data_IF_945781206628
#
_entry.id   IF_945781206628
#
_cell.length_a   1.000
_cell.length_b   1.000
_cell.length_c   1.000
_cell.angle_alpha   90.00
_cell.angle_beta   90.00
_cell.angle_gamma   90.00
#
_symmetry.space_group_name_H-M   'P 1'
#
loop_
_entity.id
_entity.type
_entity.pdbx_description
1 polymer ?
#
# COMPACT_ATOMS: atom_id res chain seq x y z
N UNK A 1 25.40 6.35 -1.80
CA UNK A 1 24.79 7.87 -1.56
C UNK A 1 23.64 7.47 -0.45
N UNK A 2 23.58 8.07 0.86
CA UNK A 2 22.00 8.16 1.78
C UNK A 2 20.76 8.88 1.06
N UNK A 3 21.07 10.28 0.68
CA UNK A 3 20.38 11.51 0.67
C UNK A 3 20.51 11.72 -0.69
N UNK A 4 19.27 12.29 -1.74
CA UNK A 4 20.05 12.91 -3.00
C UNK A 4 20.54 14.46 -2.58
N UNK A 5 21.36 14.90 -3.71
CA UNK A 5 21.85 15.95 -3.76
C UNK A 5 21.06 17.21 -3.36
N UNK A 6 19.68 17.41 -3.46
CA UNK A 6 18.58 18.65 -3.17
C UNK A 6 18.87 18.47 -1.68
N UNK A 7 18.15 17.66 -1.09
CA UNK A 7 17.93 16.88 -0.03
C UNK A 7 18.94 17.12 1.60
N UNK A 8 20.32 17.08 0.59
CA UNK A 8 21.90 16.80 1.19
C UNK A 8 22.15 18.62 1.40
N UNK A 9 21.67 19.58 0.41
CA UNK A 9 21.47 21.11 0.22
C UNK A 9 20.54 21.70 1.43
N UNK A 10 19.41 20.85 1.78
CA UNK A 10 18.46 21.44 2.71
C UNK A 10 19.10 21.32 3.96
N UNK A 11 19.60 20.14 3.87
CA UNK A 11 19.90 19.30 5.30
C UNK A 11 20.91 20.79 5.92
N UNK A 12 21.92 20.89 4.77
CA UNK A 12 23.32 21.96 5.20
C UNK A 12 22.68 23.05 5.68
N UNK A 13 21.22 23.74 4.97
CA UNK A 13 20.81 24.98 5.39
C UNK A 13 19.78 24.91 6.79
N UNK A 14 19.59 23.61 7.02
CA UNK A 14 18.68 24.08 8.13
C UNK A 14 19.67 23.57 9.33
N UNK A 15 20.55 22.72 9.26
CA UNK A 15 21.60 22.53 9.80
C UNK A 15 22.55 23.64 10.60
N UNK A 16 22.42 24.58 9.57
CA UNK A 16 23.20 25.70 9.62
C UNK A 16 22.42 26.88 10.38
N UNK A 17 20.98 26.46 10.49
CA UNK A 17 20.24 27.69 11.35
C UNK A 17 19.90 26.86 12.69
N UNK A 18 20.33 26.12 13.14
CA UNK A 18 20.02 25.44 14.26
C UNK A 18 21.28 25.95 15.41
N UNK A 19 20.74 26.21 16.58
CA UNK A 19 21.21 26.31 18.20
C UNK A 19 22.82 25.03 17.74
N UNK A 20 23.71 25.25 18.56
CA UNK A 20 24.70 24.29 18.73
C UNK A 20 24.09 22.93 19.43
N UNK A 21 23.16 23.30 20.48
CA UNK A 21 22.39 21.98 21.36
C UNK A 21 21.31 21.18 19.90
N UNK A 22 20.73 21.75 19.48
CA UNK A 22 20.01 21.30 18.27
C UNK A 22 20.83 20.56 17.41
N UNK A 23 21.88 21.10 16.28
CA UNK A 23 22.76 20.72 15.85
C UNK A 23 23.04 19.67 16.19
N UNK A 24 23.75 19.04 17.48
CA UNK A 24 23.99 18.25 18.11
C UNK A 24 22.71 16.84 17.82
N UNK A 25 21.48 16.93 18.33
CA UNK A 25 20.53 16.58 18.22
C UNK A 25 20.01 15.92 16.74
N UNK A 26 19.96 16.62 15.85
CA UNK A 26 19.51 16.61 14.45
C UNK A 26 20.54 16.05 13.96
N UNK A 27 22.22 16.04 14.38
CA UNK A 27 22.99 15.12 13.27
C UNK A 27 23.16 13.67 14.49
N UNK A 28 22.69 13.33 15.32
CA UNK A 28 22.35 12.56 15.82
C UNK A 28 21.10 11.55 14.93
N UNK A 29 20.27 12.15 15.35
CA UNK A 29 18.57 11.50 14.85
C UNK A 29 18.88 11.27 13.24
N UNK A 30 20.01 12.11 12.55
CA UNK A 30 20.05 11.56 11.27
C UNK A 30 21.29 10.28 10.59
N UNK A 31 22.17 10.26 11.50
CA UNK A 31 23.39 9.63 11.69
C UNK A 31 22.65 8.21 12.35
N UNK A 32 21.44 8.38 13.39
CA UNK A 32 21.13 6.82 13.56
C UNK A 32 19.52 6.47 12.54
N UNK A 33 19.19 7.25 11.56
CA UNK A 33 18.26 6.75 10.61
C UNK A 33 18.60 5.55 9.52
N UNK A 34 20.06 6.36 9.82
CA UNK A 34 20.76 5.50 8.31
C UNK A 34 21.42 4.53 8.64
N UNK A 35 21.56 4.00 10.23
CA UNK A 35 22.55 2.60 10.31
C UNK A 35 23.89 2.60 10.14
N UNK A 36 24.22 1.36 9.88
CA UNK A 36 25.58 1.36 9.27
C UNK A 36 26.26 2.04 8.29
N UNK A 37 27.33 2.85 8.63
CA UNK A 37 27.89 3.73 8.44
C UNK A 37 27.18 5.70 7.84
N UNK A 38 26.29 5.57 8.43
CA UNK A 38 25.52 6.64 8.55
C UNK A 38 26.47 7.79 9.46
N UNK A 39 26.92 7.44 10.45
CA UNK A 39 27.86 8.50 11.16
C UNK A 39 28.79 9.21 10.30
N UNK A 40 29.58 8.23 9.35
CA UNK A 40 30.53 8.52 8.37
C UNK A 40 29.99 9.64 7.69
N UNK A 41 28.72 9.24 7.18
CA UNK A 41 28.39 10.20 6.04
C UNK A 41 27.76 11.00 6.58
N UNK A 42 26.49 11.67 7.60
CA UNK A 42 26.86 12.92 7.91
C UNK A 42 27.91 13.67 8.68
N UNK A 43 28.57 13.24 8.99
CA UNK A 43 30.57 13.74 9.41
C UNK A 43 30.36 14.77 8.17
N UNK A 44 30.41 13.58 6.86
CA UNK A 44 30.85 14.33 5.54
C UNK A 44 29.85 15.41 5.13
N UNK A 45 28.28 15.04 5.31
CA UNK A 45 27.87 16.06 4.96
C UNK A 45 27.56 17.79 5.75
N UNK A 46 27.87 17.34 6.84
CA UNK A 46 27.55 18.53 7.51
C UNK A 46 28.74 19.32 8.82
N UNK A 47 29.68 18.56 8.11
CA UNK A 47 31.02 19.22 8.43
C UNK A 47 31.36 19.07 9.95
N UNK A 48 30.05 17.83 10.50
CA UNK A 48 30.91 17.96 12.03
C UNK A 48 31.73 16.64 12.62
N UNK A 49 31.76 16.96 13.91
CA UNK A 49 32.79 15.67 14.01
C UNK A 49 32.18 14.57 14.91
N UNK A 50 32.52 13.38 15.04
CA UNK A 50 32.01 11.93 15.57
C UNK A 50 31.37 12.22 16.95
N UNK A 51 32.28 13.54 17.49
CA UNK A 51 32.27 13.69 19.20
C UNK A 51 30.67 14.20 19.20
N UNK A 52 30.50 15.45 18.13
CA UNK A 52 29.17 16.13 17.99
C UNK A 52 27.77 15.04 18.42
N UNK A 53 28.03 14.05 17.24
CA UNK A 53 27.24 12.77 16.98
C UNK A 53 27.18 12.38 18.20
N UNK A 54 27.87 11.56 18.62
CA UNK A 54 27.72 11.10 19.75
C UNK A 54 27.03 11.85 21.29
N UNK A 55 27.75 12.52 21.14
CA UNK A 55 27.10 13.92 22.40
C UNK A 55 25.14 14.13 21.92
N UNK A 56 25.20 14.30 20.74
CA UNK A 56 23.86 14.21 20.52
C UNK A 56 23.11 13.17 20.86
N UNK A 57 23.24 12.20 20.51
CA UNK A 57 22.74 10.42 20.99
C UNK A 57 22.40 10.69 22.35
N UNK A 58 23.49 10.77 23.09
CA UNK A 58 23.45 11.03 24.76
C UNK A 58 22.21 11.93 24.88
N UNK A 59 22.72 13.33 24.49
CA UNK A 59 21.72 14.02 24.87
C UNK A 59 20.52 14.02 24.42
N UNK A 60 19.94 13.13 23.60
CA UNK A 60 18.46 12.56 22.85
C UNK A 60 18.24 11.16 24.18
N UNK A 61 18.89 10.45 24.78
CA UNK A 61 18.63 9.37 25.28
C UNK A 61 17.99 9.90 26.74
N UNK A 62 18.68 11.36 26.99
CA UNK A 62 19.02 12.11 28.59
C UNK A 62 17.52 13.09 28.32
N UNK A 63 16.78 12.66 27.47
CA UNK A 63 15.43 13.72 27.15
C UNK A 63 14.23 13.12 27.48
N UNK A 64 13.73 13.55 29.02
CA UNK A 64 12.65 13.12 29.38
C UNK A 64 11.40 13.71 28.52
N UNK A 65 10.26 12.82 28.38
CA UNK A 65 9.31 13.49 27.72
C UNK A 65 9.17 14.97 27.89
N UNK A 66 8.54 15.75 27.06
CA UNK A 66 7.83 17.04 27.41
C UNK A 66 6.91 17.51 28.52
N UNK A 67 7.54 17.54 29.80
CA UNK A 67 6.59 18.31 30.72
C UNK A 67 6.68 19.80 30.11
N UNK A 68 5.43 20.19 30.40
CA UNK A 68 5.17 21.89 29.52
C UNK A 68 5.95 22.95 30.65
N UNK A 69 6.75 22.63 31.32
CA UNK A 69 7.23 23.60 32.67
C UNK A 69 8.36 23.84 32.62
N UNK A 70 9.14 23.68 31.57
CA UNK A 70 11.06 24.06 31.89
C UNK A 70 11.53 24.62 30.77
N UNK A 71 10.97 25.41 29.99
CA UNK A 71 11.83 26.77 29.40
C UNK A 71 11.96 27.92 29.91
N UNK A 72 12.74 27.36 31.06
CA UNK A 72 13.34 28.29 31.98
C UNK A 72 13.07 29.94 32.17
N UNK A 73 11.66 29.59 32.25
CA UNK A 73 10.44 31.30 32.71
C UNK A 73 11.18 31.85 33.95
N UNK A 74 11.56 32.48 34.17
CA UNK A 74 12.09 33.22 35.60
C UNK A 74 10.47 33.87 35.35
N UNK A 75 9.74 33.69 36.73
CA UNK A 75 8.87 34.80 37.09
C UNK A 75 9.44 35.54 37.70
N UNK A 76 9.46 36.52 36.58
CA UNK A 76 9.51 38.27 37.39
C UNK A 76 8.80 38.74 37.22
N UNK A 77 9.11 39.53 37.93
CA UNK A 77 8.17 40.82 38.98
C UNK A 77 7.59 41.31 38.02
N UNK A 78 5.98 41.79 38.14
CA UNK A 78 5.38 42.53 37.66
C UNK A 78 5.74 44.02 37.43
N UNK A 79 6.59 44.31 36.41
CA UNK A 79 6.70 45.80 36.48
C UNK A 79 5.52 46.84 36.88
N UNK A 80 5.09 47.20 37.75
CA UNK A 80 3.83 47.90 37.98
C UNK A 80 3.98 48.98 37.40
N UNK A 81 5.17 49.94 36.98
CA UNK A 81 5.44 51.13 36.52
C UNK A 81 5.95 51.26 35.52
N UNK A 82 5.41 50.43 34.27
CA UNK A 82 5.59 51.01 32.74
C UNK A 82 3.95 50.30 32.74
N UNK A 83 3.38 51.29 31.63
CA UNK A 83 1.99 50.93 31.20
C UNK A 83 2.43 49.90 29.80
N UNK A 84 1.63 49.02 29.37
CA UNK A 84 1.99 48.14 28.57
C UNK A 84 1.89 49.41 26.93
N UNK A 85 3.09 48.95 26.94
CA UNK A 85 2.99 49.96 24.84
C UNK A 85 1.87 49.30 24.51
N UNK A 86 1.46 50.53 23.61
CA UNK A 86 0.11 50.02 22.00
C UNK A 86 1.58 49.37 21.17
N UNK A 87 1.40 48.13 21.09
CA UNK A 87 2.32 47.52 20.44
C UNK A 87 1.24 47.22 19.05
N UNK A 88 1.27 47.78 17.66
CA UNK A 88 0.42 47.31 16.57
C UNK A 88 0.59 46.02 16.02
N UNK A 89 1.43 45.27 16.67
CA UNK A 89 1.77 44.30 16.32
C UNK A 89 0.88 42.65 17.00
N UNK A 90 0.65 43.02 18.00
CA UNK A 90 0.07 42.32 19.31
C UNK A 90 -1.35 41.48 18.96
N UNK A 91 -1.93 41.93 18.39
CA UNK A 91 -3.18 40.88 17.74
C UNK A 91 -2.90 39.96 16.64
N UNK A 92 -2.05 40.62 15.77
CA UNK A 92 -1.53 40.01 14.19
C UNK A 92 -0.41 38.70 15.08
N UNK A 93 0.27 38.79 16.43
CA UNK A 93 0.83 37.80 16.56
C UNK A 93 -0.08 36.28 17.34
N UNK A 94 -1.34 37.18 17.98
CA UNK A 94 -2.82 35.92 18.37
C UNK A 94 -2.74 35.25 16.83
N UNK A 95 -3.50 36.65 16.22
CA UNK A 95 -4.08 35.65 15.08
C UNK A 95 -3.57 35.20 14.16
N UNK A 96 -1.83 35.09 13.90
CA UNK A 96 -0.91 34.37 13.18
C UNK A 96 -0.80 33.26 14.33
N UNK A 97 -0.84 32.98 16.15
CA UNK A 97 -0.96 31.64 15.88
C UNK A 97 -1.87 30.77 16.13
N UNK A 98 -2.88 31.17 16.19
CA UNK A 98 -4.56 30.75 16.12
C UNK A 98 -4.69 30.06 14.79
N UNK A 99 -3.92 30.65 13.57
CA UNK A 99 -3.48 30.86 12.08
C UNK A 99 -3.10 29.22 12.37
N UNK A 100 -1.61 29.20 12.73
CA UNK A 100 -0.95 28.53 12.79
C UNK A 100 -1.50 27.21 12.95
N UNK A 101 -2.13 27.15 14.41
CA UNK A 101 -2.70 26.10 15.31
C UNK A 101 -3.94 25.30 14.28
N UNK A 102 -4.41 26.53 13.46
CA UNK A 102 -5.75 25.79 12.10
C UNK A 102 -4.98 25.61 10.98
N UNK A 103 -3.92 25.78 11.05
CA UNK A 103 -2.70 25.08 9.28
C UNK A 103 -2.25 23.67 9.84
N UNK A 104 -1.85 23.84 11.03
CA UNK A 104 -0.86 22.91 11.70
C UNK A 104 -1.61 22.00 12.89
N UNK A 105 -2.37 21.08 12.72
CA UNK A 105 -3.15 20.70 13.54
C UNK A 105 -2.68 19.01 13.20
N UNK A 106 -1.19 19.34 14.18
CA UNK A 106 0.17 18.33 14.07
C UNK A 106 -0.85 17.29 15.06
N UNK A 107 -1.55 17.10 15.24
CA UNK A 107 -2.37 15.81 16.49
C UNK A 107 -3.74 15.52 14.87
N UNK A 108 -4.30 15.94 14.19
CA UNK A 108 -4.71 15.39 13.06
C UNK A 108 -3.63 14.67 12.05
N UNK A 109 -2.91 15.84 11.49
CA UNK A 109 -1.57 15.06 10.70
C UNK A 109 -0.93 13.63 11.63
N UNK A 110 -0.77 13.41 12.31
CA UNK A 110 -0.28 12.52 13.27
C UNK A 110 -1.15 11.15 13.44
N UNK A 111 -2.50 11.54 13.86
CA UNK A 111 -3.77 10.73 13.83
C UNK A 111 -3.68 10.03 12.17
N UNK A 112 -3.86 10.75 11.49
CA UNK A 112 -3.95 10.16 10.06
C UNK A 112 -3.32 9.25 9.32
N UNK A 113 -1.52 9.53 10.31
CA UNK A 113 -1.05 8.43 9.67
C UNK A 113 -0.82 7.50 10.59
N UNK A 114 -2.15 6.77 11.16
CA UNK A 114 -1.72 5.71 11.98
C UNK A 114 -3.19 4.91 12.31
N UNK A 115 -3.24 4.28 11.15
CA UNK A 115 -4.79 3.47 11.15
C UNK A 115 -4.69 3.29 12.49
N UNK A 116 -6.37 3.50 12.98
CA UNK A 116 -7.13 2.31 13.92
C UNK A 116 -6.64 1.07 13.97
N UNK A 117 -6.08 0.24 14.83
CA UNK A 117 -5.91 -1.12 14.48
C UNK A 117 -7.16 -1.57 14.61
N UNK A 118 -7.40 -3.26 13.87
CA UNK A 118 -8.17 -3.86 13.64
C UNK A 118 -8.86 -4.19 15.20
N UNK A 119 -10.10 -3.66 15.75
CA UNK A 119 -10.77 -4.43 16.33
C UNK A 119 -11.07 -6.29 16.14
N UNK A 120 -11.42 -7.11 17.18
CA UNK A 120 -11.66 -8.05 16.93
C UNK A 120 -12.78 -8.52 16.70
N UNK A 121 -13.92 -7.45 16.75
CA UNK A 121 -15.13 -7.99 15.38
C UNK A 121 -14.63 -7.97 13.94
N UNK A 122 -13.63 -6.70 13.54
CA UNK A 122 -13.39 -6.66 12.14
C UNK A 122 -12.51 -7.79 11.64
N UNK A 123 -12.00 -8.63 12.92
CA UNK A 123 -10.67 -9.65 12.51
C UNK A 123 -11.47 -10.88 12.53
N UNK A 124 -12.67 -11.50 13.13
CA UNK A 124 -13.22 -12.10 13.11
C UNK A 124 -14.19 -12.05 11.64
N UNK A 125 -15.31 -11.05 11.49
CA UNK A 125 -15.73 -10.83 10.18
C UNK A 125 -14.80 -11.12 9.20
N UNK A 126 -13.61 -10.91 8.90
CA UNK A 126 -12.78 -10.92 7.98
C UNK A 126 -12.06 -12.61 7.68
N UNK A 127 -12.23 -13.15 9.07
CA UNK A 127 -11.60 -14.36 9.18
C UNK A 127 -13.16 -15.23 8.58
N UNK A 128 -14.41 -14.91 8.65
CA UNK A 128 -15.38 -15.97 8.29
C UNK A 128 -15.78 -15.07 6.70
N UNK A 129 -15.84 -13.86 6.53
CA UNK A 129 -16.24 -13.56 5.12
C UNK A 129 -15.76 -13.57 3.85
N UNK A 130 -13.67 -13.15 4.77
CA UNK A 130 -12.73 -12.95 3.26
C UNK A 130 -13.10 -11.64 3.09
N UNK A 131 -13.32 -10.43 3.66
CA UNK A 131 -13.51 -9.10 3.11
C UNK A 131 -13.42 -8.14 4.49
N UNK A 132 -13.20 -6.82 4.32
CA UNK A 132 -13.42 -6.02 5.07
C UNK A 132 -13.29 -4.42 4.64
N UNK A 133 -14.35 -3.84 4.67
CA UNK A 133 -14.30 -2.37 4.32
C UNK A 133 -13.73 -1.53 5.36
N UNK A 134 -13.13 -0.81 4.62
CA UNK A 134 -12.43 0.55 5.08
C UNK A 134 -13.01 1.82 4.43
N UNK A 135 -13.66 2.54 5.27
CA UNK A 135 -14.63 3.50 4.81
C UNK A 135 -13.41 4.79 4.54
N UNK A 136 -13.28 5.86 3.43
CA UNK A 136 -12.87 6.68 3.15
C UNK A 136 -11.01 6.66 3.76
N UNK A 137 -10.57 5.46 4.01
CA UNK A 137 -9.18 4.95 4.62
C UNK A 137 -8.18 6.42 4.22
N UNK A 138 -8.09 6.53 2.51
CA UNK A 138 -6.75 6.84 2.03
C UNK A 138 -7.17 8.34 2.37
N UNK A 139 -6.29 9.52 2.41
CA UNK A 139 -6.20 10.89 2.93
C UNK A 139 -6.79 11.43 1.89
N UNK A 140 -7.72 12.53 1.33
CA UNK A 140 -8.37 13.34 0.50
C UNK A 140 -7.41 13.91 -0.54
N UNK A 141 -5.97 14.36 0.17
CA UNK A 141 -4.94 15.35 -0.55
C UNK A 141 -4.10 13.95 -1.31
N UNK A 142 -3.96 12.51 -1.25
CA UNK A 142 -3.50 11.13 -1.53
C UNK A 142 -4.26 10.72 -2.14
N UNK A 143 -5.64 11.07 -2.61
CA UNK A 143 -6.54 10.66 -3.32
C UNK A 143 -6.65 11.83 -4.57
N UNK A 144 -6.79 13.17 -3.98
CA UNK A 144 -6.53 14.03 -5.26
C UNK A 144 -5.40 13.77 -6.32
N UNK A 145 -4.22 13.48 -5.86
CA UNK A 145 -2.85 12.81 -6.41
C UNK A 145 -3.06 11.60 -7.37
N UNK A 146 -3.67 10.89 -6.87
CA UNK A 146 -3.43 9.83 -7.11
C UNK A 146 -4.87 9.18 -8.74
N UNK A 147 -5.42 10.15 -8.49
CA UNK A 147 -6.48 10.22 -9.64
C UNK A 147 -6.19 10.67 -10.81
N UNK A 148 -5.21 11.53 -11.11
CA UNK A 148 -4.42 12.11 -12.13
C UNK A 148 -3.38 11.32 -12.71
N UNK A 149 -2.87 10.51 -11.82
CA UNK A 149 -1.75 9.85 -12.28
C UNK A 149 -2.24 8.26 -12.51
N UNK A 150 -3.81 7.51 -12.25
CA UNK A 150 -4.36 6.79 -13.04
C UNK A 150 -4.87 7.15 -14.24
N UNK A 151 -4.96 8.56 -14.33
CA UNK A 151 -5.74 9.06 -15.96
C UNK A 151 -4.34 8.90 -16.75
N UNK A 152 -3.12 9.59 -16.35
CA UNK A 152 -2.17 9.24 -17.48
C UNK A 152 -1.77 7.51 -17.40
N UNK A 153 -1.74 6.70 -16.49
CA UNK A 153 -1.57 5.47 -16.45
C UNK A 153 -2.52 4.93 -17.81
N UNK A 154 -3.61 5.26 -17.83
CA UNK A 154 -4.27 4.72 -18.56
C UNK A 154 -4.32 5.11 -20.13
N UNK A 155 -5.18 6.59 -19.81
CA UNK A 155 -5.12 7.53 -21.31
C UNK A 155 -3.68 7.61 -21.83
N UNK A 156 -2.67 7.51 -21.10
CA UNK A 156 -1.59 7.58 -21.51
C UNK A 156 -0.82 6.05 -22.38
N UNK A 157 -1.55 5.69 -22.53
CA UNK A 157 -1.23 3.88 -22.96
C UNK A 157 -0.37 2.99 -22.12
N UNK A 158 -0.04 3.29 -20.74
CA UNK A 158 1.02 2.86 -20.10
C UNK A 158 0.77 1.65 -19.75
N UNK A 159 -0.62 1.60 -19.23
CA UNK A 159 -1.03 0.31 -19.35
C UNK A 159 -1.70 -0.60 -19.98
N UNK A 160 -1.92 -0.59 -21.10
CA UNK A 160 -2.35 -1.58 -22.10
C UNK A 160 -0.23 -1.78 -22.56
N UNK A 161 0.54 -1.28 -22.46
CA UNK A 161 1.58 -1.75 -22.54
C UNK A 161 2.51 -2.58 -21.74
N UNK A 162 2.61 -2.26 -20.11
CA UNK A 162 2.64 -3.37 -19.38
C UNK A 162 1.58 -4.21 -19.25
N UNK A 163 0.73 -4.43 -19.89
CA UNK A 163 -0.35 -5.87 -19.91
C UNK A 163 0.06 -6.35 -21.15
N UNK A 164 0.61 -5.93 -22.41
CA UNK A 164 1.28 -7.29 -23.54
C UNK A 164 2.79 -7.55 -23.19
N UNK A 165 3.20 -6.99 -22.23
CA UNK A 165 4.70 -6.95 -21.51
C UNK A 165 4.33 -8.97 -21.26
N UNK A 166 3.52 -8.49 -19.59
CA UNK A 166 2.92 -9.56 -19.18
C UNK A 166 2.39 -10.25 -20.29
N UNK A 167 1.43 -10.10 -21.32
CA UNK A 167 0.78 -11.27 -22.36
C UNK A 167 2.06 -12.04 -23.30
N UNK A 168 2.87 -11.27 -23.43
CA UNK A 168 3.99 -11.50 -24.36
C UNK A 168 5.24 -12.42 -23.38
N UNK A 169 5.28 -12.51 -22.29
CA UNK A 169 6.09 -12.95 -21.06
C UNK A 169 6.94 -12.24 -21.33
N UNK A 170 7.61 -11.10 -21.40
CA UNK A 170 8.78 -10.28 -21.82
C UNK A 170 9.12 -10.18 -20.14
N UNK A 171 10.91 -10.79 -20.13
CA UNK A 171 11.32 -10.77 -18.56
C UNK A 171 11.95 -9.17 -18.59
N UNK A 172 12.14 -8.43 -19.26
CA UNK A 172 12.88 -6.93 -19.55
C UNK A 172 11.19 -6.13 -18.87
N UNK A 173 11.25 -5.24 -17.88
CA UNK A 173 9.77 -4.20 -17.87
C UNK A 173 9.71 -3.48 -18.62
N UNK A 174 8.28 -2.93 -18.56
CA UNK A 174 8.08 -2.15 -20.01
C UNK A 174 8.67 -0.66 -19.65
N UNK A 175 8.70 0.51 -20.46
CA UNK A 175 9.20 1.38 -19.74
C UNK A 175 9.25 2.13 -18.63
N UNK A 176 8.26 2.26 -18.05
CA UNK A 176 7.34 2.77 -16.94
C UNK A 176 6.64 1.79 -16.17
N UNK A 177 7.13 1.19 -15.25
CA UNK A 177 6.14 0.30 -14.03
C UNK A 177 5.43 1.37 -13.56
N UNK A 178 4.00 0.61 -13.04
CA UNK A 178 2.90 1.50 -12.62
C UNK A 178 3.82 1.91 -10.98
N UNK A 179 4.63 0.85 -10.45
CA UNK A 179 4.78 1.31 -9.48
C UNK A 179 5.84 2.32 -9.04
N UNK A 180 6.46 2.89 -10.11
CA UNK A 180 7.28 4.30 -10.25
C UNK A 180 6.64 5.42 -10.77
N UNK A 181 5.34 5.61 -10.58
CA UNK A 181 4.27 6.58 -10.69
C UNK A 181 4.52 6.84 -8.92
N UNK A 182 4.49 8.49 -8.64
CA UNK A 182 4.80 9.14 -7.52
C UNK A 182 3.98 8.29 -6.22
N UNK A 183 2.98 8.75 -6.53
CA UNK A 183 2.00 8.34 -5.07
C UNK A 183 1.18 6.99 -5.18
N UNK A 184 1.58 6.43 -6.80
CA UNK A 184 1.24 4.53 -6.98
C UNK A 184 2.04 4.21 -5.82
N UNK A 185 3.67 4.30 -6.40
CA UNK A 185 4.94 3.83 -5.47
C UNK A 185 4.42 4.05 -4.15
N UNK A 186 4.40 5.06 -3.80
CA UNK A 186 4.03 5.18 -2.21
C UNK A 186 3.13 4.38 -1.51
N UNK A 187 1.69 4.47 -2.33
CA UNK A 187 0.49 3.74 -1.74
C UNK A 187 0.71 2.39 -1.74
N UNK A 188 1.86 1.45 -2.00
CA UNK A 188 2.05 0.07 -2.20
C UNK A 188 2.85 0.25 -0.07
N UNK A 189 3.57 0.89 -0.10
CA UNK A 189 3.84 0.95 1.33
C UNK A 189 3.13 1.56 2.03
N UNK A 190 1.79 2.45 1.93
CA UNK A 190 1.23 3.30 2.80
C UNK A 190 1.06 2.28 4.53
N UNK A 191 1.84 3.56 5.22
CA UNK A 191 1.77 2.93 6.72
C UNK A 191 0.47 2.11 7.61
N UNK A 192 -0.82 2.90 7.71
CA UNK A 192 -1.64 3.10 7.88
C UNK A 192 -2.34 0.89 7.13
N UNK A 193 -1.76 1.00 6.19
CA UNK A 193 -2.15 -0.26 5.44
C UNK A 193 -1.26 -1.44 6.18
N UNK A 194 -0.07 -1.09 5.65
CA UNK A 194 1.01 -2.18 6.51
C UNK A 194 0.75 -2.16 7.86
N UNK A 195 0.24 -1.47 8.69
CA UNK A 195 -0.06 -1.82 10.18
C UNK A 195 -1.88 -2.58 10.34
N UNK A 196 -2.14 -2.63 9.61
CA UNK A 196 -3.52 -3.85 9.33
C UNK A 196 -3.41 -5.16 8.58
N UNK A 197 -2.27 -5.05 7.55
CA UNK A 197 -1.80 -6.24 6.91
C UNK A 197 -1.00 -7.27 7.83
N UNK A 198 -0.28 -6.63 8.64
CA UNK A 198 0.31 -7.41 9.83
C UNK A 198 -0.06 -8.13 11.33
N UNK A 199 -1.50 -7.04 11.19
CA UNK A 199 -2.52 -8.04 11.89
C UNK A 199 -3.42 -8.95 11.17
N UNK A 200 -3.64 -9.17 9.95
CA UNK A 200 -4.03 -10.01 9.52
C UNK A 200 -2.95 -11.02 9.23
N UNK A 201 -2.04 -11.09 8.42
CA UNK A 201 -1.25 -12.03 8.04
C UNK A 201 0.15 -12.11 8.56
N UNK A 202 0.41 -11.22 9.88
CA UNK A 202 1.35 -11.64 10.30
C UNK A 202 2.94 -10.69 10.23
N UNK A 203 3.87 -10.87 10.98
CA UNK A 203 4.93 -9.30 10.55
C UNK A 203 5.25 -10.03 9.41
N UNK A 204 5.20 -11.07 8.54
CA UNK A 204 5.70 -11.52 7.59
C UNK A 204 5.04 -11.29 6.58
N UNK A 205 5.02 -10.69 5.29
CA UNK A 205 4.32 -10.37 3.80
C UNK A 205 5.57 -9.64 3.14
N UNK A 206 4.91 -10.14 1.58
CA UNK A 206 5.16 -9.07 0.65
C UNK A 206 4.69 -8.79 -0.71
N UNK A 207 4.90 -7.92 -0.62
CA UNK A 207 3.75 -7.22 -1.75
C UNK A 207 4.58 -8.05 -3.38
N UNK A 208 3.31 -8.43 -4.18
CA UNK A 208 3.46 -9.17 -5.17
C UNK A 208 3.02 -8.49 -6.38
N UNK A 209 2.13 -7.42 -6.32
CA UNK A 209 1.73 -6.70 -7.56
C UNK A 209 0.57 -5.77 -7.27
N UNK A 210 0.69 -5.05 -8.69
CA UNK A 210 0.22 -3.61 -8.42
C UNK A 210 -0.92 -3.50 -9.87
N UNK A 211 -2.40 -3.14 -9.82
CA UNK A 211 -3.15 -3.15 -10.90
C UNK A 211 -4.16 -1.56 -10.84
N UNK A 212 -4.02 -0.71 -11.64
CA UNK A 212 -5.16 0.43 -11.90
C UNK A 212 -5.74 0.14 -12.44
N UNK A 213 -7.18 0.69 -12.83
CA UNK A 213 -7.97 0.71 -13.49
C UNK A 213 -9.19 2.09 -13.48
N UNK A 214 -9.70 2.44 -14.73
CA UNK A 214 -10.66 3.48 -14.97
C UNK A 214 -11.46 2.93 -15.33
N UNK A 215 -12.85 2.97 -14.99
CA UNK A 215 -14.18 2.51 -15.38
C UNK A 215 -15.32 3.38 -16.28
N UNK A 216 -14.94 3.45 -17.13
CA UNK A 216 -15.92 4.58 -17.62
C UNK A 216 -17.23 3.89 -17.54
N UNK A 217 -18.48 4.66 -17.75
CA UNK A 217 -19.82 4.17 -18.12
C UNK A 217 -20.18 3.35 -19.36
N UNK A 218 -20.53 2.23 -19.11
CA UNK A 218 -20.69 1.27 -19.92
C UNK A 218 -19.79 0.11 -19.96
N UNK A 219 -18.44 0.75 -19.16
CA UNK A 219 -17.52 -0.66 -18.90
C UNK A 219 -18.13 -2.23 -18.37
N UNK A 220 -17.84 -2.74 -19.35
CA UNK A 220 -18.73 -4.48 -19.41
C UNK A 220 -18.20 -5.18 -17.91
N UNK A 221 -18.50 -6.22 -18.38
CA UNK A 221 -18.26 -6.84 -17.14
C UNK A 221 -17.34 -7.71 -16.57
N UNK A 222 -16.69 -8.25 -15.51
CA UNK A 222 -15.50 -8.75 -15.08
C UNK A 222 -16.51 -10.43 -14.85
N UNK A 223 -16.23 -11.10 -15.01
CA UNK A 223 -17.01 -12.62 -14.55
C UNK A 223 -16.37 -13.58 -13.28
N UNK A 224 -16.68 -14.12 -12.31
CA UNK A 224 -16.99 -14.49 -11.01
C UNK A 224 -15.21 -14.82 -11.27
N UNK A 225 -14.16 -14.89 -10.25
CA UNK A 225 -13.07 -15.36 -10.35
C UNK A 225 -12.49 -14.93 -8.94
N UNK A 226 -11.63 -15.90 -8.49
CA UNK A 226 -10.86 -15.04 -7.69
C UNK A 226 -9.07 -14.86 -7.83
N UNK A 227 -8.53 -14.71 -6.68
CA UNK A 227 -6.70 -13.65 -7.36
C UNK A 227 -6.22 -14.47 -6.53
N UNK A 228 -6.31 -15.77 -5.64
CA UNK A 228 -5.48 -16.46 -5.14
C UNK A 228 -4.73 -17.02 -5.94
N UNK A 229 -3.03 -16.85 -5.98
CA UNK A 229 -2.00 -17.33 -6.72
C UNK A 229 -1.45 -18.47 -6.13
N UNK A 230 -1.72 -19.81 -6.68
CA UNK A 230 -1.52 -20.62 -5.84
C UNK A 230 -1.07 -21.97 -7.22
N UNK A 231 -0.39 -22.93 -7.69
CA UNK A 231 -0.69 -23.88 -8.97
C UNK A 231 -0.13 -24.79 -8.17
N UNK A 232 -0.84 -26.19 -7.97
CA UNK A 232 -1.98 -25.78 -8.10
C UNK A 232 -2.92 -25.74 -7.00
N UNK A 233 -3.93 -25.71 -6.90
CA UNK A 233 -4.64 -25.08 -5.67
C UNK A 233 -5.44 -26.29 -4.89
N UNK A 234 -4.53 -26.34 -4.02
CA UNK A 234 -4.61 -27.18 -2.83
C UNK A 234 -4.72 -27.29 -1.44
N UNK A 235 -4.77 -25.80 -0.98
CA UNK A 235 -5.39 -25.55 0.57
C UNK A 235 -5.46 -23.94 0.39
N UNK A 236 -5.17 -23.56 1.58
CA UNK A 236 -5.47 -22.07 2.15
C UNK A 236 -4.66 -22.06 3.11
N UNK A 237 -4.02 -22.48 3.25
CA UNK A 237 -2.82 -22.48 4.73
C UNK A 237 -2.25 -20.90 4.52
N UNK A 238 -2.10 -20.56 4.12
CA UNK A 238 -1.48 -18.82 4.15
C UNK A 238 -2.21 -18.16 2.85
N UNK A 239 -2.41 -16.78 3.43
CA UNK A 239 -3.35 -15.65 3.34
C UNK A 239 -2.60 -15.12 1.99
N UNK A 240 -3.23 -14.85 1.05
CA UNK A 240 -3.02 -13.87 0.38
C UNK A 240 -4.41 -13.10 0.05
N UNK A 241 -4.00 -11.30 0.40
CA UNK A 241 -5.23 -10.35 0.06
C UNK A 241 -5.11 -9.66 -1.28
N UNK A 242 -6.10 -8.74 -1.17
CA UNK A 242 -5.80 -8.16 -2.82
C UNK A 242 -6.67 -6.64 -2.14
N UNK A 243 -5.95 -5.70 -2.15
CA UNK A 243 -6.35 -4.11 -1.61
C UNK A 243 -6.99 -3.24 -2.56
N UNK A 244 -8.49 -3.16 -2.87
CA UNK A 244 -8.77 -2.57 -3.74
C UNK A 244 -9.24 -0.80 -3.21
N UNK A 245 -8.49 -0.19 -3.74
CA UNK A 245 -8.70 1.41 -3.10
C UNK A 245 -9.26 2.06 -4.34
N UNK A 246 -10.81 2.43 -4.03
CA UNK A 246 -11.80 2.88 -4.69
C UNK A 246 -11.36 4.55 -4.61
N UNK A 247 -10.69 5.31 -5.20
CA UNK A 247 -10.73 6.62 -5.20
C UNK A 247 -11.71 7.53 -5.64
N UNK A 248 -12.82 7.38 -6.04
CA UNK A 248 -13.85 8.10 -5.87
C UNK A 248 -15.36 6.88 -5.27
N UNK A 249 -15.00 6.32 -4.03
CA UNK A 249 -15.77 5.48 -3.80
C UNK A 249 -16.52 4.44 -4.85
N UNK A 250 -17.98 4.10 -4.45
CA UNK A 250 -18.71 3.61 -5.12
C UNK A 250 -20.01 3.93 -4.77
N UNK A 251 -20.75 4.21 -5.40
CA UNK A 251 -22.48 4.69 -5.78
C UNK A 251 -23.41 4.35 -6.36
N UNK A 252 -23.11 2.74 -6.82
CA UNK A 252 -23.95 2.39 -7.53
C UNK A 252 -24.33 2.47 -8.98
N UNK A 253 -23.51 3.31 -9.73
CA UNK A 253 -23.74 3.42 -10.78
C UNK A 253 -22.51 3.00 -11.99
N UNK A 254 -21.67 2.66 -11.58
CA UNK A 254 -20.73 1.75 -12.24
C UNK A 254 -19.95 0.83 -11.85
N UNK A 255 -20.34 -0.40 -12.51
CA UNK A 255 -18.95 -1.45 -12.20
C UNK A 255 -18.56 -1.86 -10.91
N UNK A 256 -19.87 -2.25 -9.61
CA UNK A 256 -19.91 -2.13 -8.28
C UNK A 256 -18.77 -3.52 -8.17
N UNK A 257 -18.28 -3.72 -7.04
CA UNK A 257 -17.90 -4.63 -6.60
C UNK A 257 -19.20 -6.00 -5.96
N UNK A 258 -18.92 -7.04 -6.75
CA UNK A 258 -19.86 -7.95 -5.74
C UNK A 258 -18.80 -9.26 -5.51
N UNK A 259 -19.12 -9.50 -4.00
CA UNK A 259 -18.27 -10.68 -3.87
C UNK A 259 -19.05 -11.96 -3.13
N UNK A 260 -18.17 -13.38 -3.34
CA UNK A 260 -19.38 -14.34 -2.61
C UNK A 260 -18.75 -14.35 -1.60
N UNK A 261 -18.84 -13.83 0.01
CA UNK A 261 -18.58 -14.08 1.38
C UNK A 261 -18.20 -15.54 1.58
N UNK A 262 -17.43 -16.22 2.26
CA UNK A 262 -16.64 -17.67 3.22
C UNK A 262 -16.06 -17.99 1.66
N UNK A 263 -16.41 -17.61 0.63
CA UNK A 263 -16.06 -18.09 -0.55
C UNK A 263 -14.14 -18.90 -0.73
N UNK A 264 -14.03 -17.84 0.20
CA UNK A 264 -12.17 -18.08 0.55
C UNK A 264 -11.91 -19.19 0.67
N UNK A 265 -12.99 -19.75 1.72
CA UNK A 265 -12.69 -21.53 2.26
C UNK A 265 -12.73 -22.55 1.25
N UNK A 266 -13.34 -22.17 0.27
CA UNK A 266 -13.24 -23.24 -1.24
C UNK A 266 -11.78 -23.22 -1.50
N UNK A 267 -11.45 -24.54 -2.03
CA UNK A 267 -10.37 -24.49 -2.77
C UNK A 267 -10.97 -24.83 -4.40
N UNK A 268 -11.07 -23.84 -5.15
CA UNK A 268 -11.38 -24.10 -6.69
C UNK A 268 -10.10 -23.64 -7.19
N UNK A 269 -10.39 -23.90 -8.62
CA UNK A 269 -9.59 -23.38 -9.99
C UNK A 269 -9.96 -21.36 -9.96
N UNK A 270 -8.78 -20.68 -10.13
CA UNK A 270 -8.91 -18.98 -10.21
C UNK A 270 -10.41 -18.86 -11.04
N UNK A 271 -10.97 -19.70 -12.40
CA UNK A 271 -11.96 -19.23 -13.05
C UNK A 271 -13.27 -20.36 -12.89
N UNK A 272 -13.32 -21.61 -11.38
CA UNK A 272 -13.90 -22.33 -11.67
C UNK A 272 -15.92 -21.77 -11.46
N UNK A 273 -15.81 -20.15 -11.13
CA UNK A 273 -17.15 -19.77 -11.54
C UNK A 273 -17.29 -19.00 -12.73
N UNK A 274 -16.48 -18.95 -13.24
CA UNK A 274 -16.38 -17.78 -14.62
C UNK A 274 -17.33 -18.32 -15.83
N UNK A 275 -18.23 -19.70 -15.50
CA UNK A 275 -19.26 -20.03 -16.39
C UNK A 275 -20.53 -19.63 -16.16
N UNK A 276 -21.02 -18.94 -14.99
CA UNK A 276 -21.87 -17.94 -14.39
C UNK A 276 -21.75 -16.48 -15.08
N UNK A 277 -20.68 -16.17 -15.97
CA UNK A 277 -20.37 -14.62 -16.27
C UNK A 277 -20.36 -14.18 -15.04
N UNK A 278 -21.06 -12.78 -14.75
CA UNK A 278 -21.35 -12.03 -13.24
C UNK A 278 -22.77 -12.04 -12.74
N UNK A 279 -23.12 -13.43 -13.53
CA UNK A 279 -24.81 -13.47 -12.88
C UNK A 279 -24.75 -13.33 -11.48
N UNK A 280 -25.71 -13.18 -10.62
CA UNK A 280 -25.91 -13.08 -9.41
C UNK A 280 -25.97 -14.27 -8.90
N UNK A 281 -25.39 -14.85 -7.67
CA UNK A 281 -25.35 -16.17 -7.19
C UNK A 281 -25.56 -15.97 -5.39
N UNK A 282 -26.08 -17.37 -5.51
CA UNK A 282 -26.72 -16.91 -3.72
C UNK A 282 -25.68 -17.07 -2.77
N UNK A 283 -26.37 -15.97 -1.97
CA UNK A 283 -25.48 -15.37 -0.63
C UNK A 283 -24.27 -14.57 -1.23
N UNK A 284 -24.30 -13.92 -2.57
CA UNK A 284 -23.39 -12.61 -2.86
C UNK A 284 -24.03 -11.62 -2.13
N UNK A 285 -22.68 -10.79 -1.67
CA UNK A 285 -23.26 -9.26 -1.58
C UNK A 285 -22.51 -8.28 -2.44
N UNK A 286 -23.26 -7.38 -3.17
CA UNK A 286 -23.06 -6.00 -3.54
C UNK A 286 -21.99 -5.26 -2.25
N UNK A 287 -20.79 -5.04 -2.59
CA UNK A 287 -20.31 -3.40 -2.07
C UNK A 287 -20.73 -2.64 -3.60
N UNK A 288 -21.37 -1.54 -3.15
CA UNK A 288 -22.16 -0.59 -4.14
C UNK A 288 -22.37 0.99 -3.92
N UNK A 289 -22.20 1.50 -2.41
CA UNK A 289 -22.08 2.81 -1.93
C UNK A 289 -20.71 2.58 -0.15
N UNK A 290 -20.11 3.65 -1.41
CA UNK A 290 -18.75 3.59 -0.48
C UNK A 290 -18.08 5.32 -0.36
N UNK A 291 -18.17 5.84 -0.08
CA UNK A 291 -17.67 7.50 0.16
C UNK A 291 -15.87 6.99 -0.64
N UNK A 292 -15.48 8.39 -0.97
CA UNK A 292 -14.59 8.51 -1.73
C UNK A 292 -13.26 8.24 -0.65
N UNK A 293 -11.57 7.22 -1.10
CA UNK A 293 -10.75 6.71 -0.78
C UNK A 293 -10.96 5.33 0.12
N UNK A 294 -12.09 5.59 -0.29
CA UNK A 294 -12.50 3.66 0.65
C UNK A 294 -11.48 2.80 0.03
N UNK A 295 -11.42 1.82 1.40
CA UNK A 295 -10.62 0.84 0.85
C UNK A 295 -11.29 -0.33 0.94
N UNK A 296 -11.38 -1.48 0.03
CA UNK A 296 -11.46 -3.21 0.49
C UNK A 296 -10.73 -4.18 0.37
N UNK A 297 -10.42 -4.55 1.37
CA UNK A 297 -9.01 -5.75 1.90
C UNK A 297 -10.29 -7.39 1.21
N UNK A 298 -9.38 -7.98 0.31
CA UNK A 298 -10.34 -9.12 0.34
C UNK A 298 -9.34 -10.23 0.54
N UNK A 299 -9.68 -11.28 0.92
CA UNK A 299 -8.80 -12.51 0.80
C UNK A 299 -8.54 -13.01 -0.57
N UNK A 300 -7.88 -12.70 -1.57
CA UNK A 300 -7.31 -13.43 -2.63
C UNK A 300 -8.16 -14.05 -3.30
N UNK A 301 -8.74 -15.45 -2.14
CA UNK A 301 -9.50 -16.76 -2.21
C UNK A 301 -11.04 -16.63 -2.26
N UNK A 302 -11.40 -15.00 -2.01
CA UNK A 302 -13.48 -14.59 -2.24
C UNK A 302 -13.44 -14.93 -3.50
N UNK A 303 -14.05 -15.20 -4.57
CA UNK A 303 -14.59 -15.32 -5.34
C UNK A 303 -15.39 -13.86 -5.53
N UNK A 304 -15.37 -13.01 -6.50
CA UNK A 304 -15.73 -12.17 -6.85
C UNK A 304 -15.88 -11.52 -8.48
N UNK A 305 -16.62 -10.55 -8.66
CA UNK A 305 -17.26 -10.17 -9.92
C UNK A 305 -17.48 -8.96 -10.01
N UNK A 306 -17.54 -7.95 -11.27
CA UNK A 306 -17.40 -6.83 -11.33
C UNK A 306 -18.89 -6.92 -12.38
N UNK A 307 -20.10 -6.03 -11.87
CA UNK A 307 -21.36 -6.12 -12.53
C UNK A 307 -21.69 -4.85 -13.66
N UNK A 308 -21.68 -4.95 -15.03
CA UNK A 308 -21.84 -3.45 -15.47
C UNK A 308 -22.92 -3.19 -15.71
N UNK A 309 -22.91 -1.58 -15.42
CA UNK A 309 -23.61 -1.16 -15.33
C UNK A 309 -24.14 0.45 -16.32
N UNK A 310 -25.53 0.78 -16.84
CA UNK A 310 -25.28 1.61 -17.81
C UNK A 310 -25.30 2.99 -17.65
N UNK A 311 -25.31 3.66 -16.34
CA UNK A 311 -24.95 4.49 -15.58
C UNK A 311 -23.49 5.17 -15.36
N UNK A 312 -23.43 6.57 -14.51
CA UNK A 312 -22.23 6.82 -14.49
C UNK A 312 -21.66 8.14 -15.43
N UNK A 313 -22.03 8.19 -16.58
CA UNK A 313 -21.75 9.36 -17.17
C UNK A 313 -20.79 10.95 -16.38
N UNK A 314 -19.85 11.05 -16.58
CA UNK A 314 -18.57 11.97 -16.60
C UNK A 314 -18.20 11.60 -14.91
N UNK A 315 -18.29 10.65 -14.06
CA UNK A 315 -18.53 10.14 -12.83
C UNK A 315 -17.59 8.83 -12.61
N UNK A 316 -16.28 8.66 -13.85
CA UNK A 316 -15.79 7.02 -13.63
C UNK A 316 -15.21 6.29 -12.09
N UNK A 317 -15.07 5.28 -12.44
CA UNK A 317 -15.02 4.74 -10.99
C UNK A 317 -13.44 3.91 -11.27
N UNK A 318 -12.08 4.77 -10.55
CA UNK A 318 -11.52 4.69 -10.49
C UNK A 318 -10.74 3.28 -8.98
N UNK A 319 -10.44 2.27 -9.68
CA UNK A 319 -9.68 1.55 -8.74
C UNK A 319 -8.12 1.07 -8.40
N UNK A 320 -7.68 1.42 -7.74
CA UNK A 320 -6.06 0.73 -7.41
C UNK A 320 -6.22 -0.81 -6.85
N UNK A 321 -5.51 -1.59 -7.38
CA UNK A 321 -5.40 -3.05 -6.42
C UNK A 321 -3.92 -3.29 -6.51
N UNK A 322 -3.95 -3.35 -5.16
CA UNK A 322 -2.41 -3.71 -4.37
C UNK A 322 -2.47 -5.38 -3.41
N UNK A 323 -1.72 -5.84 -4.43
CA UNK A 323 -1.72 -7.52 -3.92
C UNK A 323 -0.61 -7.87 -2.97
N UNK A 324 -0.75 -8.56 -1.87
CA UNK A 324 0.24 -8.99 -0.78
C UNK A 324 -0.30 -10.49 -0.61
N UNK A 325 1.38 -10.83 -0.17
CA UNK A 325 1.13 -12.52 0.25
C UNK A 325 1.93 -12.43 1.52
N UNK A 326 1.06 -13.23 2.68
CA UNK A 326 1.42 -14.05 3.90
C UNK A 326 3.03 -14.87 3.67
N UNK A 327 4.11 -14.35 4.23
CA UNK A 327 5.59 -15.27 4.87
C UNK A 327 5.44 -16.41 5.08
N UNK A 328 7.02 -17.61 4.97
CA UNK A 328 6.45 -18.42 5.54
C UNK A 328 5.98 -19.92 4.21
N UNK A 329 5.59 -19.48 3.05
CA UNK A 329 5.69 -19.82 1.55
C UNK A 329 6.18 -19.49 0.62
N UNK A 330 6.73 -20.12 -0.65
CA UNK A 330 6.68 -19.28 -1.78
C UNK A 330 5.76 -18.87 -2.18
N UNK A 331 5.26 -17.73 -3.46
CA UNK A 331 4.10 -17.50 -4.09
C UNK A 331 4.56 -17.88 -5.65
N UNK A 332 3.91 -18.19 -6.45
CA UNK A 332 4.33 -17.66 -8.08
C UNK A 332 3.43 -16.45 -8.30
N UNK A 333 4.68 -15.80 -9.09
CA UNK A 333 4.55 -14.56 -9.59
C UNK A 333 3.40 -14.22 -10.88
N UNK A 334 3.10 -13.59 -10.58
CA UNK A 334 1.81 -13.01 -12.25
C UNK A 334 2.48 -12.28 -13.00
N UNK A 335 3.61 -11.25 -13.11
CA UNK A 335 4.74 -10.48 -13.73
C UNK A 335 5.99 -10.87 -13.95
N UNK A 336 5.77 -11.16 -15.46
CA UNK A 336 7.59 -11.56 -15.87
C UNK A 336 8.59 -11.14 -15.56
N UNK A 337 8.37 -9.89 -15.75
CA UNK A 337 10.04 -9.05 -15.00
C UNK A 337 10.07 -8.74 -12.99
N UNK A 338 8.88 -10.02 -12.61
CA UNK A 338 8.98 -9.50 -11.38
C UNK A 338 10.05 -9.21 -10.36
N UNK A 339 11.04 -9.42 -10.60
CA UNK A 339 12.85 -9.12 -9.68
C UNK A 339 12.97 -7.94 -10.08
N UNK A 340 12.85 -7.12 -11.62
CA UNK A 340 13.60 -6.14 -11.74
C UNK A 340 12.12 -4.76 -11.41
N UNK A 341 10.79 -5.36 -11.19
CA UNK A 341 9.65 -4.43 -10.03
C UNK A 341 10.19 -4.81 -8.47
N UNK A 342 10.44 -5.15 -8.13
CA UNK A 342 10.92 -5.67 -6.64
C UNK A 342 12.22 -5.02 -6.37
N UNK A 343 13.10 -5.45 -7.80
CA UNK A 343 14.69 -4.54 -7.18
C UNK A 343 14.32 -2.94 -7.64
N UNK A 344 12.85 -2.55 -7.85
CA UNK A 344 12.79 -1.12 -8.23
C UNK A 344 12.15 -0.71 -7.52
N UNK A 345 11.31 -1.08 -6.73
CA UNK A 345 10.61 -0.75 -5.54
C UNK A 345 11.30 -0.30 -4.44
N UNK A 346 12.89 -1.40 -3.96
CA UNK A 346 13.46 -1.22 -3.07
C UNK A 346 14.36 -0.11 -3.47
N UNK A 347 14.78 -0.08 -4.85
CA UNK A 347 16.14 1.48 -5.05
C UNK A 347 15.02 2.68 -4.75
N UNK A 348 13.46 2.61 -4.87
CA UNK A 348 13.24 3.42 -4.65
C UNK A 348 12.74 3.62 -3.08
N UNK A 349 12.63 2.92 -2.38
CA UNK A 349 12.82 3.21 -0.97
C UNK A 349 11.27 2.80 -0.06
N UNK A 350 10.21 2.43 -1.05
CA UNK A 350 8.82 2.01 -0.62
C UNK A 350 8.23 1.35 0.34
N UNK A 351 9.72 0.46 1.08
CA UNK A 351 9.62 -0.43 2.28
C UNK A 351 9.75 0.92 3.44
N UNK A 352 10.29 2.11 3.09
CA UNK A 352 10.43 2.92 4.55
C UNK A 352 11.70 2.52 4.91
N UNK A 353 12.44 1.29 4.45
CA UNK A 353 13.76 0.96 5.71
C UNK A 353 12.73 0.00 7.03
N UNK A 354 11.26 -0.22 7.07
CA UNK A 354 10.87 -0.63 8.12
C UNK A 354 9.71 -2.30 7.83
N UNK A 355 9.94 -2.05 6.11
CA UNK A 355 9.20 -3.89 6.03
C UNK A 355 10.01 -4.59 5.25
N UNK A 356 11.10 -4.93 5.81
CA UNK A 356 12.51 -5.33 5.01
C UNK A 356 11.53 -6.86 3.90
N UNK A 357 10.80 -7.29 4.31
CA UNK A 357 10.21 -8.94 3.45
C UNK A 357 9.25 -8.03 2.50
N UNK A 358 9.01 -6.94 2.53
CA UNK A 358 7.90 -6.11 1.63
C UNK A 358 8.24 -6.41 0.02
N UNK A 359 9.36 -6.75 0.00
CA UNK A 359 9.72 -6.83 -1.99
C UNK A 359 10.93 -7.93 -1.96
N UNK A 360 10.86 -8.39 -0.82
CA UNK A 360 12.08 -9.63 -0.53
C UNK A 360 12.33 -10.96 -1.79
N UNK A 361 12.24 -11.11 -2.38
CA UNK A 361 12.73 -11.91 -3.76
C UNK A 361 12.30 -13.57 -3.22
N UNK A 362 12.75 -13.49 -1.64
CA UNK A 362 12.95 -15.10 -1.51
C UNK A 362 11.58 -15.49 -1.46
N UNK A 363 10.20 -14.88 -1.27
CA UNK A 363 8.90 -15.29 -1.22
C UNK A 363 8.79 -15.50 -2.87
N UNK A 364 8.80 -15.81 -3.46
CA UNK A 364 8.82 -15.63 -4.87
C UNK A 364 9.37 -17.00 -5.57
N UNK A 365 8.74 -17.35 -6.16
CA UNK A 365 9.07 -17.85 -7.83
C UNK A 365 8.39 -18.25 -9.33
N UNK A 366 8.99 -18.27 -10.20
CA UNK A 366 8.19 -18.10 -11.32
C UNK A 366 7.92 -19.66 -11.69
N UNK A 367 6.57 -19.50 -12.01
CA UNK A 367 5.88 -20.48 -12.57
C UNK A 367 5.84 -21.33 -13.69
N UNK A 368 6.79 -20.60 -14.66
CA UNK A 368 7.17 -21.09 -15.63
C UNK A 368 8.18 -21.73 -15.83
N UNK A 369 9.06 -21.41 -14.65
CA UNK A 369 10.20 -22.23 -14.74
C UNK A 369 10.17 -24.08 -13.62
N UNK A 370 8.63 -23.81 -13.25
CA UNK A 370 8.27 -24.76 -12.54
C UNK A 370 7.12 -26.00 -13.06
N UNK A 371 6.32 -24.83 -14.17
CA UNK A 371 5.56 -25.73 -14.89
C UNK A 371 5.96 -26.60 -16.13
N UNK A 372 7.57 -26.59 -16.56
CA UNK A 372 7.74 -27.79 -17.38
C UNK A 372 7.82 -28.67 -16.74
N UNK A 373 8.93 -28.99 -15.81
CA UNK A 373 8.94 -30.16 -15.21
C UNK A 373 7.52 -30.74 -14.53
N UNK A 374 6.68 -30.08 -13.94
CA UNK A 374 5.33 -30.09 -13.66
C UNK A 374 4.35 -31.16 -14.75
N UNK A 375 4.28 -30.19 -16.28
CA UNK A 375 3.78 -30.82 -17.01
C UNK A 375 4.36 -32.46 -17.44
N UNK A 376 5.81 -32.66 -17.40
CA UNK A 376 6.13 -34.30 -17.23
C UNK A 376 5.56 -34.77 -16.24
N UNK A 377 5.25 -34.31 -14.86
CA UNK A 377 4.90 -35.65 -14.20
C UNK A 377 3.95 -35.75 -13.97
N UNK A 378 2.54 -34.63 -14.21
CA UNK A 378 1.51 -34.49 -14.04
C UNK A 378 0.51 -35.58 -15.03
N UNK A 379 0.35 -36.29 -14.01
CA UNK A 379 -0.35 -37.53 -14.97
C UNK A 379 -2.22 -37.33 -14.70
N UNK A 380 -2.38 -35.98 -14.88
CA UNK A 380 -3.95 -35.52 -14.50
C UNK A 380 -4.80 -36.04 -13.57
N UNK A 381 -6.31 -35.74 -13.65
CA UNK A 381 -6.76 -36.48 -12.33
C UNK A 381 -7.42 -37.80 -13.15
N UNK A 382 -7.75 -38.62 -12.07
CA UNK A 382 -8.37 -40.07 -12.46
C UNK A 382 -9.08 -39.90 -13.66
N UNK A 383 -10.28 -38.60 -13.86
CA UNK A 383 -11.42 -38.26 -14.39
C UNK A 383 -10.82 -38.17 -16.05
N UNK A 384 -9.86 -37.78 -16.16
CA UNK A 384 -9.15 -37.06 -17.32
C UNK A 384 -8.69 -38.54 -18.00
N UNK A 385 -8.03 -39.59 -17.33
CA UNK A 385 -7.44 -40.74 -17.79
C UNK A 385 -8.38 -41.55 -17.48
N UNK A 386 -9.59 -41.10 -17.50
CA UNK A 386 -11.01 -42.52 -17.80
C UNK A 386 -11.65 -41.55 -19.29
N UNK A 387 -11.80 -40.52 -18.75
CA UNK A 387 -12.82 -39.71 -20.08
C UNK A 387 -12.65 -40.57 -20.99
N UNK A 388 -11.64 -40.55 -22.05
CA UNK A 388 -11.49 -41.43 -23.20
C UNK A 388 -12.22 -42.99 -23.40
N UNK A 389 -12.04 -43.37 -22.30
CA UNK A 389 -12.72 -44.84 -22.43
C UNK A 389 -14.04 -45.10 -22.17
N UNK A 390 -14.83 -43.97 -21.42
CA UNK A 390 -15.84 -43.53 -20.90
C UNK A 390 -16.71 -43.31 -22.13
N UNK A 391 -16.04 -41.77 -23.56
CA UNK A 391 -16.55 -41.57 -24.21
C UNK A 391 -16.70 -42.75 -25.30
N UNK A 392 -15.56 -43.33 -25.35
CA UNK A 392 -15.90 -44.60 -26.38
C UNK A 392 -16.67 -45.87 -26.01
N UNK A 393 -17.18 -46.27 -24.80
CA UNK A 393 -18.31 -47.21 -24.35
C UNK A 393 -19.68 -46.19 -24.53
N UNK A 394 -19.64 -44.77 -24.51
CA UNK A 394 -21.37 -43.87 -24.77
C UNK A 394 -21.08 -43.90 -26.14
N UNK A 395 -20.65 -44.42 -27.28
CA UNK A 395 -20.37 -44.41 -28.91
C UNK A 395 -20.94 -45.38 -29.46
N UNK A 396 -20.73 -46.52 -28.53
CA UNK A 396 -20.68 -48.12 -28.62
C UNK A 396 -22.51 -48.29 -28.40
N UNK A 397 -22.87 -47.54 -27.06
CA UNK A 397 -24.22 -47.84 -27.15
C UNK A 397 -25.27 -47.21 -27.18
#
# INVERSE_FOLDING_TARGET
MFYSSSIQEEMKKFYNSLSEKDKRRYAAIEAQKLGWGGISYIIKLLGCTRNTIVRGIKELEELDEPTINDDGYVKRKAQKKQTTGINKDRNAQFENIARLDSLYDVSSLLTSLVAEPLNATQLSAFADRGYLVLSSFLPSELVATLKPEVDRWVDGGLRDEATAYCLKGLRQPPPVMELELGEHGWLIGYPPLMAILAQLMGPIFAFHHLHSSRHDSGSADKNWHHDYEQYPQTNRSHMMVHVFHYLDGLNGTIGDLVVLPGSQQIVAEKNALSRFGAMPLPGEVAIENLPPGSTVIIHSGVFHARRAKAGGEGQPRYLIDCAYCQGGVRWPVVKPYWQQMLARARALGLDRGQWHDLFAERHFYDPYDQMVPFKQINQGSLLERLMPALMEQARRG
#
